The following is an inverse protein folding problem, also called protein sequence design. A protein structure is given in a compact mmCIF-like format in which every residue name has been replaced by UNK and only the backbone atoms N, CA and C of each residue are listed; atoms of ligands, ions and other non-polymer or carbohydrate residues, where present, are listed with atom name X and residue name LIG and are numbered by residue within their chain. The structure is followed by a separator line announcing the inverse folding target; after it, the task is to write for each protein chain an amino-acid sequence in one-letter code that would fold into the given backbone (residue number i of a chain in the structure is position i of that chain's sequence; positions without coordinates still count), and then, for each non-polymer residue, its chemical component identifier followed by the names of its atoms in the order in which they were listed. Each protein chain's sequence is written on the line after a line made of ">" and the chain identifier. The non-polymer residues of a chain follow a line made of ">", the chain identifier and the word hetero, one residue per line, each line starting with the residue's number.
data_IF_810157533299
#
_entry.id   IF_810157533299
#
_cell.length_a   1.000
_cell.length_b   1.000
_cell.length_c   1.000
_cell.angle_alpha   90.00
_cell.angle_beta   90.00
_cell.angle_gamma   90.00
#
_symmetry.space_group_name_H-M   'P 1'
#
loop_
_entity.id
_entity.type
_entity.pdbx_description
1 polymer ?
#
# COMPACT_ATOMS: atom_id res chain seq x y z
N UNK A 1 -15.73 -9.89 16.15
CA UNK A 1 -15.56 -8.84 14.70
C UNK A 1 -13.79 -9.14 14.37
N UNK A 2 -13.38 -9.80 13.15
CA UNK A 2 -12.12 -8.99 13.00
C UNK A 2 -11.91 -7.78 12.07
N UNK A 3 -10.92 -7.00 12.75
CA UNK A 3 -10.79 -5.69 12.49
C UNK A 3 -9.69 -5.60 11.22
N UNK A 4 -9.89 -5.30 10.37
CA UNK A 4 -9.27 -5.18 9.16
C UNK A 4 -8.97 -2.87 9.13
N UNK A 5 -7.35 -3.03 9.00
CA UNK A 5 -6.51 -1.87 8.48
C UNK A 5 -6.46 -1.94 7.18
N UNK A 6 -6.59 -0.69 6.43
CA UNK A 6 -6.19 -0.23 5.36
C UNK A 6 -5.70 0.72 5.05
N UNK A 7 -5.12 0.94 3.99
CA UNK A 7 -4.04 2.40 3.12
C UNK A 7 -3.69 2.03 1.93
N UNK A 8 -4.09 3.30 1.82
CA UNK A 8 -4.17 3.90 0.02
C UNK A 8 -2.58 4.35 -0.17
N UNK A 9 -2.51 3.88 -1.46
CA UNK A 9 -1.28 3.95 -1.94
C UNK A 9 -1.54 5.36 -3.21
N UNK A 10 -1.02 6.28 -2.83
CA UNK A 10 -1.45 7.84 -3.75
C UNK A 10 -0.01 8.40 -4.42
N UNK A 11 -0.60 8.59 -5.65
CA UNK A 11 0.49 9.23 -7.03
C UNK A 11 -0.01 10.51 -6.82
N UNK A 12 1.02 11.58 -6.44
CA UNK A 12 0.87 13.48 -6.55
C UNK A 12 2.01 13.50 -7.92
N UNK A 13 1.61 14.01 -8.82
CA UNK A 13 2.39 14.35 -9.71
C UNK A 13 3.21 16.04 -9.53
N UNK A 14 2.53 16.63 -9.04
CA UNK A 14 2.68 18.21 -8.24
C UNK A 14 2.01 18.44 -6.97
N UNK A 15 2.57 18.90 -6.63
CA UNK A 15 2.29 19.11 -5.16
C UNK A 15 1.58 20.52 -4.90
N UNK A 16 1.80 21.36 -5.99
CA UNK A 16 1.04 22.69 -6.15
C UNK A 16 -0.24 22.56 -6.96
N UNK A 17 -0.20 21.22 -7.43
CA UNK A 17 -2.08 21.74 -8.11
C UNK A 17 -2.70 20.65 -7.48
N UNK A 18 -2.31 19.95 -6.62
CA UNK A 18 -3.25 19.14 -5.48
C UNK A 18 -4.42 17.90 -6.49
N UNK A 19 -3.91 17.74 -7.85
CA UNK A 19 -4.15 16.56 -8.14
C UNK A 19 -3.43 15.37 -7.42
N UNK A 20 -4.67 14.43 -7.41
CA UNK A 20 -4.05 12.89 -7.45
C UNK A 20 -4.95 12.03 -7.59
N UNK A 21 -3.83 10.42 -8.03
CA UNK A 21 -4.78 9.17 -8.14
C UNK A 21 -4.04 8.32 -7.05
N UNK A 22 -5.20 7.98 -6.79
CA UNK A 22 -5.64 6.11 -5.92
C UNK A 22 -4.83 5.20 -6.72
N UNK A 23 -3.43 4.78 -6.68
CA UNK A 23 -2.81 3.97 -7.53
C UNK A 23 -2.97 2.42 -7.00
N UNK A 24 -3.38 2.35 -5.43
CA UNK A 24 -3.32 0.90 -4.57
C UNK A 24 -3.65 0.78 -3.28
N UNK A 25 -3.76 -0.17 -3.01
CA UNK A 25 -4.67 -0.40 -1.32
C UNK A 25 -3.67 -1.25 -0.51
N UNK A 26 -3.39 -1.37 0.42
CA UNK A 26 -2.54 -2.04 1.11
C UNK A 26 -3.95 -2.53 2.38
N UNK A 27 -4.01 -4.06 2.99
CA UNK A 27 -4.84 -4.36 4.17
C UNK A 27 -4.36 -5.21 4.88
N UNK A 28 -5.12 -4.73 5.73
CA UNK A 28 -3.95 -5.65 7.32
C UNK A 28 -5.24 -6.13 7.75
N UNK A 29 -5.11 -7.39 8.31
CA UNK A 29 -5.53 -8.16 9.95
C UNK A 29 -4.56 -8.67 10.44
N UNK A 30 -4.18 -8.13 11.58
CA UNK A 30 -3.42 -9.15 12.16
C UNK A 30 -4.16 -10.21 12.87
N UNK A 31 -5.51 -10.21 13.56
CA UNK A 31 -5.92 -11.52 13.75
C UNK A 31 -6.43 -12.57 13.17
N UNK A 32 -5.97 -12.48 11.05
CA UNK A 32 -6.34 -13.12 10.44
C UNK A 32 -5.06 -13.73 10.14
N UNK A 33 -3.47 -13.23 10.17
CA UNK A 33 -2.31 -13.31 9.74
C UNK A 33 -2.59 -12.76 8.57
N UNK A 34 -3.23 -11.47 7.88
CA UNK A 34 -3.23 -11.29 6.75
C UNK A 34 -3.11 -10.35 6.09
N UNK A 35 -1.86 -10.02 5.51
CA UNK A 35 -1.23 -8.66 4.75
C UNK A 35 -1.39 -8.82 3.08
N UNK A 36 -2.23 -7.61 2.78
CA UNK A 36 -2.34 -7.70 1.28
C UNK A 36 -1.78 -6.51 0.71
N UNK A 37 -1.84 -6.71 -0.53
CA UNK A 37 -1.62 -5.28 -1.16
C UNK A 37 -1.54 -5.47 -2.74
N UNK A 38 -2.16 -4.26 -3.58
CA UNK A 38 -2.66 -4.39 -4.99
C UNK A 38 -2.59 -2.84 -5.04
N UNK A 39 -1.51 -3.14 -6.51
CA UNK A 39 -2.00 -1.64 -7.36
C UNK A 39 -2.47 -2.06 -8.46
N UNK A 40 -2.57 -0.78 -9.23
CA UNK A 40 -3.42 -0.64 -10.34
C UNK A 40 -2.63 -0.98 -11.75
N UNK A 41 -2.92 -2.02 -12.50
CA UNK A 41 -2.05 -2.44 -13.57
C UNK A 41 -2.82 -1.06 -14.58
N UNK A 42 -3.82 -0.67 -14.75
CA UNK A 42 -4.23 0.34 -15.60
C UNK A 42 -3.28 1.49 -15.62
N UNK A 43 -2.45 1.67 -16.86
CA UNK A 43 -1.56 2.83 -17.13
C UNK A 43 -2.00 4.14 -17.73
N UNK A 44 -3.81 4.05 -18.07
CA UNK A 44 -4.49 5.49 -19.18
C UNK A 44 -4.65 6.29 -17.75
N UNK A 45 -5.37 5.75 -16.60
CA UNK A 45 -5.62 7.12 -15.50
C UNK A 45 -4.29 7.75 -15.12
N UNK A 46 -3.16 6.89 -15.39
CA UNK A 46 -1.67 7.51 -14.86
C UNK A 46 -1.47 8.41 -15.82
N UNK A 47 -1.13 7.93 -17.17
CA UNK A 47 -0.66 8.91 -17.82
C UNK A 47 -0.81 10.02 -18.20
N UNK A 48 -2.13 10.71 -17.81
CA UNK A 48 -3.05 12.15 -17.59
C UNK A 48 -2.32 13.10 -16.44
N UNK A 49 -1.90 12.18 -15.85
CA UNK A 49 -0.95 12.71 -14.45
C UNK A 49 0.39 13.00 -14.63
N UNK A 50 1.38 11.99 -15.37
CA UNK A 50 2.96 11.71 -15.15
C UNK A 50 3.58 13.46 -16.54
N UNK A 51 2.97 13.79 -16.59
CA UNK A 51 3.98 14.93 -17.74
C UNK A 51 5.02 14.02 -18.40
N UNK A 52 6.17 14.22 -17.97
CA UNK A 52 7.40 13.89 -19.32
C UNK A 52 8.01 13.13 -18.04
N UNK A 53 7.56 11.87 -17.01
CA UNK A 53 8.01 10.75 -16.17
C UNK A 53 7.72 9.74 -17.26
N UNK A 54 8.92 8.35 -17.33
CA UNK A 54 8.43 7.23 -17.98
C UNK A 54 7.48 6.43 -17.22
N UNK A 55 6.39 6.21 -17.18
CA UNK A 55 5.21 5.81 -16.33
C UNK A 55 6.09 4.34 -16.27
N UNK A 56 6.15 3.76 -16.91
CA UNK A 56 7.14 2.74 -16.94
C UNK A 56 8.01 1.96 -15.80
N UNK A 57 8.69 3.55 -15.63
CA UNK A 57 9.08 3.71 -14.28
C UNK A 57 8.46 3.41 -12.68
N UNK A 58 7.52 3.59 -12.94
CA UNK A 58 6.39 3.94 -11.52
C UNK A 58 5.60 2.81 -11.28
N UNK A 59 5.45 2.37 -12.61
CA UNK A 59 4.87 0.86 -12.83
C UNK A 59 5.86 0.00 -12.12
N UNK A 60 6.71 -0.35 -12.70
CA UNK A 60 7.92 -1.11 -12.02
C UNK A 60 8.21 -0.85 -10.30
N UNK A 61 8.12 0.51 -10.05
CA UNK A 61 8.07 0.62 -8.52
C UNK A 61 6.82 -0.13 -7.87
N UNK A 62 5.78 -0.07 -8.35
CA UNK A 62 4.65 -0.37 -7.81
C UNK A 62 4.46 -1.81 -7.64
N UNK A 63 4.81 -2.15 -8.64
CA UNK A 63 4.59 -3.93 -8.93
C UNK A 63 5.48 -4.28 -7.60
N UNK A 64 7.14 -3.56 -7.97
CA UNK A 64 7.98 -4.34 -6.64
C UNK A 64 7.62 -4.00 -4.95
N UNK A 65 7.15 -2.89 -4.77
CA UNK A 65 6.14 -2.56 -3.61
C UNK A 65 5.10 -3.67 -3.01
N UNK A 66 4.30 -4.22 -4.16
CA UNK A 66 3.11 -5.13 -4.46
C UNK A 66 3.66 -6.24 -3.95
N UNK A 67 4.75 -6.86 -4.66
CA UNK A 67 5.59 -7.85 -4.68
C UNK A 67 6.33 -7.71 -3.00
N UNK A 68 6.83 -6.73 -2.72
CA UNK A 68 7.64 -6.71 -1.09
C UNK A 68 6.24 -7.03 -0.07
N UNK A 69 5.36 -6.50 0.22
CA UNK A 69 4.12 -6.47 0.94
C UNK A 69 3.78 -7.69 0.86
N UNK A 70 3.24 -8.93 -0.02
CA UNK A 70 2.87 -9.84 -0.61
C UNK A 70 3.99 -11.11 0.19
N UNK A 71 5.25 -10.54 -0.10
CA UNK A 71 6.52 -11.54 0.58
C UNK A 71 6.39 -11.38 2.07
N UNK A 72 6.14 -10.15 2.57
CA UNK A 72 6.08 -10.09 4.10
C UNK A 72 4.79 -10.43 4.66
N UNK A 73 3.85 -10.60 3.76
CA UNK A 73 2.23 -11.31 4.57
C UNK A 73 2.74 -12.80 4.52
N UNK A 74 3.24 -13.19 3.51
CA UNK A 74 3.68 -14.56 3.10
C UNK A 74 4.27 -15.03 4.27
N UNK A 75 5.18 -14.52 4.99
CA UNK A 75 6.43 -14.30 6.23
C UNK A 75 5.11 -14.80 7.32
N UNK A 76 4.25 -13.84 7.59
CA UNK A 76 3.41 -13.48 8.85
C UNK A 76 3.20 -15.31 8.76
N UNK A 77 2.62 -16.14 7.83
CA UNK A 77 2.01 -17.59 7.65
C UNK A 77 3.17 -18.44 8.23
N UNK A 78 4.46 -18.06 8.15
CA UNK A 78 5.32 -19.43 8.45
C UNK A 78 6.39 -18.58 10.07
N UNK A 79 5.85 -17.57 9.97
CA UNK A 79 6.90 -17.75 11.58
C UNK A 79 6.01 -16.63 12.74
N UNK A 80 5.32 -17.49 13.66
CA UNK A 80 4.77 -16.65 14.81
C UNK A 80 5.59 -15.70 15.41
N UNK A 81 6.63 -14.91 15.37
CA UNK A 81 6.68 -13.91 15.65
C UNK A 81 6.34 -12.47 15.60
N UNK A 82 5.44 -12.14 14.60
CA UNK A 82 4.39 -11.22 14.61
C UNK A 82 3.45 -10.92 15.33
N UNK A 83 3.16 -11.64 16.15
CA UNK A 83 1.73 -12.09 17.11
C UNK A 83 1.96 -11.19 18.41
N UNK A 84 2.86 -10.22 18.55
CA UNK A 84 3.73 -9.84 19.65
C UNK A 84 3.59 -8.42 20.15
N UNK A 85 3.99 -7.75 18.90
CA UNK A 85 4.17 -5.67 18.98
C UNK A 85 3.94 -5.23 17.55
N UNK A 86 3.77 -5.82 16.85
CA UNK A 86 2.69 -5.09 15.15
C UNK A 86 1.34 -4.54 15.45
N UNK A 87 1.28 -2.86 15.96
CA UNK A 87 0.36 -2.39 16.51
C UNK A 87 -0.45 -2.13 15.63
N UNK A 88 0.19 -1.98 14.38
CA UNK A 88 -0.13 -0.67 13.19
C UNK A 88 0.41 -1.27 11.57
N UNK A 89 -0.45 -1.12 10.78
CA UNK A 89 -0.13 -1.01 9.38
C UNK A 89 0.61 0.02 8.81
N UNK A 90 0.56 1.13 9.49
CA UNK A 90 2.15 1.80 9.48
C UNK A 90 3.60 1.28 9.96
N UNK A 91 3.84 0.68 10.39
CA UNK A 91 4.85 0.08 10.78
C UNK A 91 5.41 -0.73 9.76
N UNK A 92 4.68 -1.79 9.35
CA UNK A 92 4.74 -2.77 8.04
C UNK A 92 4.74 -1.43 7.28
N UNK A 93 4.37 -0.51 6.28
CA UNK A 93 4.34 0.57 5.36
C UNK A 93 5.45 1.41 5.21
N UNK A 94 5.66 1.72 6.28
CA UNK A 94 7.11 2.55 6.34
C UNK A 94 8.26 1.98 6.15
N UNK A 95 8.49 0.46 6.13
CA UNK A 95 9.56 -0.58 5.84
C UNK A 95 9.78 -0.70 4.20
N UNK A 96 8.22 -0.18 3.65
CA UNK A 96 8.45 -0.90 2.01
C UNK A 96 8.16 0.59 1.09
N UNK A 97 7.39 1.68 1.88
CA UNK A 97 6.92 2.71 1.10
C UNK A 97 7.85 3.90 1.49
N UNK A 98 8.63 4.91 0.60
CA UNK A 98 8.73 6.22 1.23
C UNK A 98 7.98 7.08 1.64
N UNK A 99 7.97 7.67 2.90
CA UNK A 99 6.67 8.51 3.24
C UNK A 99 6.74 9.65 2.60
N UNK A 100 6.82 10.01 1.37
CA UNK A 100 6.86 10.93 0.09
C UNK A 100 5.38 10.43 -0.73
N UNK A 101 5.51 9.38 -0.45
CA UNK A 101 4.36 8.45 -1.58
C UNK A 101 3.55 7.60 -0.90
N UNK A 102 2.89 8.45 0.49
CA UNK A 102 2.10 7.44 1.31
C UNK A 102 1.23 8.51 1.95
N UNK A 103 -0.02 8.53 1.43
CA UNK A 103 -1.18 9.45 2.11
C UNK A 103 -1.96 8.87 3.37
N UNK A 104 -2.30 9.01 4.82
CA UNK A 104 -2.60 8.13 5.87
C UNK A 104 -3.97 8.22 5.28
N UNK A 105 -5.01 7.53 5.17
CA UNK A 105 -6.29 7.63 5.93
C UNK A 105 -6.82 6.26 6.20
N UNK A 106 -6.90 6.27 7.57
CA UNK A 106 -7.00 5.80 8.39
C UNK A 106 -8.49 5.20 8.32
N UNK A 107 -9.12 3.95 7.58
CA UNK A 107 -10.52 3.92 8.28
C UNK A 107 -10.22 2.09 8.69
N UNK A 108 -10.80 2.03 10.27
CA UNK A 108 -10.93 1.00 10.53
C UNK A 108 -12.22 0.76 10.06
N UNK A 109 -12.36 -0.28 9.27
CA UNK A 109 -13.69 -1.35 9.55
C UNK A 109 -13.81 -2.42 9.89
N UNK A 110 -15.12 -3.08 9.97
CA UNK A 110 -15.18 -4.46 10.79
C UNK A 110 -16.70 -4.97 9.94
N UNK A 111 -15.98 -6.07 9.51
CA UNK A 111 -17.19 -7.01 9.16
C UNK A 111 -17.72 -7.89 9.66
N UNK A 112 -19.14 -7.55 9.72
CA UNK A 112 -19.88 -8.79 10.24
C UNK A 112 -19.89 -9.87 9.79
#
# INVERSE_FOLDING_TARGET
>A
MTKYQYQIIRYLPDHFTGEFANIGIIIYAPERNFLSCRVTSRYSRLTEFFGEVPGTFLMSSLKHIESKIKSIGEDFNGLLIYKKNTTSIIDITNTVIPTTMVHYKFLSFSKE
#
